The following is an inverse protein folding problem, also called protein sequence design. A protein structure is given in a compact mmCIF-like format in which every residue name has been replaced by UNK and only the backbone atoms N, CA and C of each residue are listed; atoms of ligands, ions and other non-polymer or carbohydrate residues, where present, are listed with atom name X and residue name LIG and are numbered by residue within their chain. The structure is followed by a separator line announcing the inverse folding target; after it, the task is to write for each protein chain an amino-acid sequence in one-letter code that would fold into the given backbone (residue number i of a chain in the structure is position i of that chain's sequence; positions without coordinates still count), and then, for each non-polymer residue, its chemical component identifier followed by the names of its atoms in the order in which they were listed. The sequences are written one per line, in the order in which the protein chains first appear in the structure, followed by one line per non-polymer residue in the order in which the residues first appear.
data_IF_081607024953
#
_entry.id   IF_081607024953
#
_cell.length_a   1.000
_cell.length_b   1.000
_cell.length_c   1.000
_cell.angle_alpha   90.00
_cell.angle_beta   90.00
_cell.angle_gamma   90.00
#
_symmetry.space_group_name_H-M   'P 1'
#
loop_
_entity.id
_entity.type
_entity.pdbx_description
1 polymer ?
#
# COMPACT_ATOMS: atom_id res chain seq x y z
N UNK A 1 5.78 28.77 27.18
CA UNK A 1 5.63 28.71 25.78
C UNK A 1 6.70 27.37 24.78
N UNK A 2 8.00 27.41 25.72
CA UNK A 2 9.22 26.81 25.33
C UNK A 2 8.80 24.90 25.12
N UNK A 3 8.34 24.80 26.71
CA UNK A 3 7.98 22.85 26.79
C UNK A 3 6.73 22.82 25.89
N UNK A 4 6.04 23.30 25.85
CA UNK A 4 4.73 23.32 24.87
C UNK A 4 5.15 22.81 23.55
N UNK A 5 6.13 23.90 22.80
CA UNK A 5 6.60 23.66 21.75
C UNK A 5 7.28 22.18 21.39
N UNK A 6 8.57 21.78 22.72
CA UNK A 6 9.09 20.65 22.72
C UNK A 6 8.19 19.14 22.15
N UNK A 7 7.54 19.17 23.39
CA UNK A 7 5.79 18.22 23.56
C UNK A 7 5.50 17.74 21.89
N UNK A 8 5.21 18.98 21.36
CA UNK A 8 4.55 18.77 20.25
C UNK A 8 5.21 18.37 19.40
N UNK A 9 6.71 18.88 19.70
CA UNK A 9 7.83 18.81 18.40
C UNK A 9 7.96 17.10 18.35
N UNK A 10 7.73 16.37 19.54
CA UNK A 10 8.17 15.21 20.11
C UNK A 10 7.02 14.85 19.70
N UNK A 11 5.79 14.91 19.95
CA UNK A 11 4.97 14.01 19.60
C UNK A 11 4.80 13.98 17.52
N UNK A 12 5.01 15.49 17.23
CA UNK A 12 5.07 15.31 15.34
C UNK A 12 6.39 14.00 15.45
N UNK A 13 7.45 14.20 15.85
CA UNK A 13 8.47 13.02 15.61
C UNK A 13 7.90 11.39 15.76
N UNK A 14 7.00 11.44 16.87
CA UNK A 14 6.36 10.01 16.89
C UNK A 14 5.48 9.51 16.19
N UNK A 15 4.64 10.61 15.69
CA UNK A 15 3.64 10.48 14.71
C UNK A 15 4.40 10.04 13.29
N UNK A 16 5.47 10.61 12.71
CA UNK A 16 6.35 10.11 11.64
C UNK A 16 7.35 8.83 11.78
N UNK A 17 7.72 9.00 12.17
CA UNK A 17 7.84 7.45 13.16
C UNK A 17 7.14 6.19 13.00
N UNK A 18 6.14 6.57 13.85
CA UNK A 18 4.99 5.76 13.51
C UNK A 18 4.76 5.10 12.03
N UNK A 19 4.37 6.49 11.19
CA UNK A 19 3.63 6.24 9.96
C UNK A 19 4.95 5.75 8.82
N UNK A 20 6.28 5.87 9.12
CA UNK A 20 7.30 5.66 8.56
C UNK A 20 7.19 3.79 8.69
N UNK A 21 7.40 3.29 9.95
CA UNK A 21 7.55 2.18 10.22
C UNK A 21 6.76 1.47 10.17
N UNK A 22 5.01 1.94 9.90
CA UNK A 22 4.35 0.29 9.07
C UNK A 22 4.45 0.49 7.92
N UNK A 23 4.99 1.49 7.08
CA UNK A 23 5.19 1.48 5.65
C UNK A 23 5.84 1.00 5.22
N UNK A 24 7.19 0.98 6.10
CA UNK A 24 8.47 0.20 6.08
C UNK A 24 8.23 -1.43 6.31
N UNK A 25 7.80 -1.82 7.12
CA UNK A 25 7.23 -3.38 7.80
C UNK A 25 5.88 -3.88 7.34
N UNK A 26 5.12 -3.50 6.41
CA UNK A 26 4.18 -3.35 5.19
C UNK A 26 5.22 -4.06 4.16
N UNK A 27 4.75 -5.54 3.40
CA UNK A 27 5.20 -5.63 2.18
C UNK A 27 4.21 -5.68 1.11
N UNK A 28 4.05 -4.66 0.22
CA UNK A 28 2.98 -3.88 -0.65
C UNK A 28 2.64 -5.31 -1.74
N UNK A 29 3.28 -6.85 -1.56
CA UNK A 29 2.66 -7.62 -2.31
C UNK A 29 1.85 -8.29 -1.60
N UNK A 30 1.71 -8.19 0.06
CA UNK A 30 0.61 -9.02 0.44
C UNK A 30 -0.48 -8.37 -0.28
N UNK A 31 -0.90 -7.33 -0.63
CA UNK A 31 -2.18 -6.96 -0.99
C UNK A 31 -2.93 -7.47 -2.75
N UNK A 32 -1.19 -8.14 -3.77
CA UNK A 32 -1.84 -8.70 -4.27
C UNK A 32 -2.83 -9.89 -4.31
N UNK A 33 -2.56 -10.80 -3.53
CA UNK A 33 -3.46 -11.69 -3.16
C UNK A 33 -5.15 -11.90 -3.03
N UNK A 34 -5.00 -10.36 -2.18
CA UNK A 34 -6.12 -10.03 -1.84
C UNK A 34 -6.95 -9.45 -2.62
N UNK A 35 -5.83 -8.42 -4.00
CA UNK A 35 -6.87 -7.88 -5.00
C UNK A 35 -6.89 -9.25 -6.01
N UNK A 36 -6.47 -10.33 -6.36
CA UNK A 36 -6.74 -11.00 -7.23
C UNK A 36 -8.40 -11.56 -6.81
N UNK A 37 -7.99 -12.27 -5.90
CA UNK A 37 -9.26 -12.82 -4.73
C UNK A 37 -10.55 -11.95 -5.32
N UNK A 38 -10.69 -10.50 -4.97
CA UNK A 38 -11.54 -9.60 -4.82
C UNK A 38 -12.25 -9.64 -6.21
N UNK A 39 -11.37 -9.43 -7.16
CA UNK A 39 -11.40 -9.30 -8.74
C UNK A 39 -12.33 -10.62 -9.09
N UNK A 40 -11.71 -11.91 -8.65
CA UNK A 40 -12.65 -13.25 -9.00
C UNK A 40 -13.57 -13.34 -8.34
N UNK A 41 -13.82 -12.80 -6.73
CA UNK A 41 -15.06 -13.05 -6.25
C UNK A 41 -16.14 -12.02 -7.15
N UNK A 42 -15.48 -10.37 -7.61
CA UNK A 42 -16.86 -9.77 -7.81
C UNK A 42 -17.09 -8.94 -9.32
N UNK A 43 -15.90 -9.35 -10.12
CA UNK A 43 -16.31 -9.95 -11.12
C UNK A 43 -16.44 -11.07 -12.48
N UNK A 44 -15.57 -11.94 -11.77
CA UNK A 44 -15.64 -13.23 -12.05
C UNK A 44 -14.69 -13.17 -13.12
N UNK A 45 -13.66 -12.21 -13.26
CA UNK A 45 -12.46 -12.26 -13.98
C UNK A 45 -10.96 -12.78 -12.98
N UNK A 46 -9.83 -13.26 -13.32
CA UNK A 46 -8.94 -13.17 -13.35
C UNK A 46 -7.68 -11.76 -13.46
N UNK A 47 -7.52 -11.14 -11.76
CA UNK A 47 -6.75 -10.50 -12.31
C UNK A 47 -5.30 -11.20 -12.28
N UNK A 48 -4.67 -10.83 -12.97
CA UNK A 48 -2.75 -10.86 -13.20
C UNK A 48 -2.38 -9.84 -13.08
N UNK A 49 -0.95 -9.99 -12.11
CA UNK A 49 -0.60 -8.67 -11.87
C UNK A 49 0.79 -8.84 -12.72
N UNK A 50 1.66 -8.43 -13.28
CA UNK A 50 3.11 -8.62 -14.06
C UNK A 50 3.96 -7.94 -12.63
N UNK A 51 4.97 -8.00 -11.91
CA UNK A 51 6.08 -7.71 -11.49
C UNK A 51 5.35 -7.60 -10.52
N UNK A 52 6.61 -7.05 -9.10
CA UNK A 52 6.26 -6.98 -8.07
C UNK A 52 5.65 -5.78 -7.39
N UNK A 53 4.72 -5.31 -6.55
CA UNK A 53 3.88 -4.40 -6.12
C UNK A 53 5.33 -3.50 -5.47
N UNK A 54 5.42 -2.13 -5.59
CA UNK A 54 6.11 -1.37 -4.91
C UNK A 54 5.30 -0.06 -4.07
N UNK A 55 5.94 0.25 -3.15
CA UNK A 55 5.56 1.18 -2.76
C UNK A 55 5.96 2.66 -3.20
N UNK A 56 4.74 3.73 -3.63
CA UNK A 56 5.06 4.81 -3.63
C UNK A 56 4.76 5.48 -2.52
N UNK A 57 5.53 6.35 -1.40
CA UNK A 57 5.26 7.24 -0.25
C UNK A 57 5.34 8.46 -0.53
N UNK A 58 5.57 9.21 -1.67
CA UNK A 58 5.79 10.52 -2.23
C UNK A 58 5.24 10.73 -3.44
N UNK A 59 4.25 11.91 -3.93
CA UNK A 59 4.09 12.78 -3.15
C UNK A 59 2.53 12.29 -2.17
N UNK A 60 1.94 11.51 -2.56
CA UNK A 60 0.78 10.51 -2.03
C UNK A 60 1.71 9.63 -1.74
N UNK A 61 0.78 8.56 -0.88
CA UNK A 61 1.04 7.04 -0.38
C UNK A 61 0.03 6.42 -1.20
N UNK A 62 0.49 5.32 -1.82
CA UNK A 62 0.27 4.80 -2.96
C UNK A 62 1.40 3.18 -3.57
N UNK A 63 -0.06 2.39 -4.47
CA UNK A 63 0.85 1.21 -4.39
C UNK A 63 1.23 1.44 -6.01
N UNK A 64 2.13 1.01 -6.63
CA UNK A 64 2.82 1.18 -7.68
C UNK A 64 2.65 -0.90 -8.23
N UNK A 65 1.59 -0.88 -9.47
CA UNK A 65 1.62 -1.84 -9.69
C UNK A 65 2.80 -1.82 -11.64
N UNK A 66 2.83 -2.87 -11.82
CA UNK A 66 3.17 -3.10 -12.83
C UNK A 66 2.04 -3.52 -14.16
N UNK A 67 2.63 -4.62 -14.67
CA UNK A 67 1.17 -4.55 -16.05
C UNK A 67 0.37 -5.57 -15.24
N UNK A 68 -1.15 -5.30 -15.74
CA UNK A 68 -2.26 -6.25 -15.01
C UNK A 68 -3.20 -5.86 -16.21
N UNK A 69 -3.48 -7.46 -16.00
CA UNK A 69 -4.22 -7.82 -17.27
C UNK A 69 -5.33 -8.74 -16.34
N UNK A 70 -6.89 -8.52 -17.03
CA UNK A 70 -7.48 -9.41 -16.96
C UNK A 70 -8.33 -10.54 -17.56
N UNK A 71 -8.25 -11.62 -17.52
CA UNK A 71 -8.95 -13.01 -18.18
C UNK A 71 -10.12 -13.10 -17.82
N UNK A 72 -10.81 -13.56 -18.50
CA UNK A 72 -12.20 -14.36 -18.27
C UNK A 72 -11.87 -15.59 -18.02
N UNK A 73 -12.59 -16.52 -17.41
CA UNK A 73 -12.73 -18.02 -17.10
C UNK A 73 -13.23 -18.56 -18.02
N UNK A 74 -12.52 -18.90 -19.01
CA UNK A 74 -12.73 -20.21 -19.90
C UNK A 74 -12.69 -19.54 -21.41
N UNK A 75 -11.51 -17.97 -21.46
CA UNK A 75 -11.52 -17.34 -22.28
C UNK A 75 -9.55 -17.66 -23.13
#
# INVERSE_FOLDING_TARGET
MRRFLTTLMILLVVLVAGLSALVLLVNPNDFRDYMVKQVAARSGYQLQLDGPLRWHVWPQLSILSGRMSLTAQGA
#
